data_IF_607580752700
#
_entry.id   IF_607580752700
#
_cell.length_a   1.000
_cell.length_b   1.000
_cell.length_c   1.000
_cell.angle_alpha   90.00
_cell.angle_beta   90.00
_cell.angle_gamma   90.00
#
_symmetry.space_group_name_H-M   'P 1'
#
loop_
_entity.id
_entity.type
_entity.pdbx_description
1 polymer ?
#
# COMPACT_ATOMS: atom_id res chain seq x y z
N UNK A 1 -6.15 -63.10 44.93
CA UNK A 1 -5.08 -62.02 45.13
C UNK A 1 -5.77 -60.94 44.32
N UNK A 2 -6.52 -60.55 44.89
CA UNK A 2 -7.18 -59.46 43.57
C UNK A 2 -6.60 -58.00 43.41
N UNK A 3 -5.89 -57.57 41.80
CA UNK A 3 -5.56 -56.19 41.84
C UNK A 3 -5.98 -55.32 41.39
N UNK A 4 -6.29 -54.39 41.96
CA UNK A 4 -7.31 -52.90 41.31
C UNK A 4 -6.43 -52.24 40.36
N UNK A 5 -7.39 -52.48 38.67
CA UNK A 5 -6.27 -51.64 37.80
C UNK A 5 -6.86 -50.16 38.12
N UNK A 6 -5.82 -49.25 38.21
CA UNK A 6 -6.11 -47.71 38.40
C UNK A 6 -5.58 -47.43 36.76
N UNK A 7 -7.10 -46.48 36.50
CA UNK A 7 -7.14 -46.14 35.32
C UNK A 7 -6.52 -44.37 35.36
N UNK A 8 -5.40 -44.10 34.79
CA UNK A 8 -5.28 -43.19 34.41
C UNK A 8 -6.14 -41.65 33.20
N UNK A 9 -6.56 -40.89 34.21
CA UNK A 9 -7.05 -39.96 32.87
C UNK A 9 -6.77 -39.31 32.42
N UNK A 10 -6.07 -39.10 31.43
CA UNK A 10 -5.14 -38.10 30.82
C UNK A 10 -5.96 -36.85 30.12
N UNK A 11 -6.19 -35.61 31.07
CA UNK A 11 -6.69 -34.86 30.60
C UNK A 11 -6.32 -33.77 29.32
N UNK A 12 -6.71 -34.06 28.00
CA UNK A 12 -6.35 -32.95 27.05
C UNK A 12 -6.45 -31.77 27.15
N UNK A 13 -5.23 -30.84 27.61
CA UNK A 13 -6.28 -29.33 27.63
C UNK A 13 -5.06 -28.74 26.29
N UNK A 14 -7.21 -28.40 25.82
CA UNK A 14 -6.60 -27.14 24.26
C UNK A 14 -5.64 -26.07 24.68
N UNK A 15 -4.66 -26.21 23.83
CA UNK A 15 -3.60 -24.83 23.46
C UNK A 15 -4.64 -24.25 22.53
N UNK A 16 -5.55 -23.40 23.52
CA UNK A 16 -5.63 -22.40 22.98
C UNK A 16 -4.37 -21.49 22.30
N UNK A 17 -4.06 -21.62 20.68
CA UNK A 17 -2.69 -20.50 20.53
C UNK A 17 -3.67 -19.39 20.21
N UNK A 18 -3.57 -18.36 21.09
CA UNK A 18 -3.68 -17.04 20.82
C UNK A 18 -2.80 -16.62 19.43
N UNK A 19 -3.06 -16.78 18.08
CA UNK A 19 -2.51 -15.64 17.31
C UNK A 19 -2.42 -14.20 17.88
N UNK A 20 -1.60 -13.60 18.65
CA UNK A 20 -1.24 -12.23 18.69
C UNK A 20 -1.05 -11.67 17.62
N UNK A 21 -2.28 -11.17 16.89
CA UNK A 21 -1.68 -10.62 15.46
C UNK A 21 -1.44 -9.22 15.91
N UNK A 22 0.37 -9.67 16.11
CA UNK A 22 1.24 -8.26 15.83
C UNK A 22 0.83 -7.70 14.44
N UNK A 23 0.38 -6.54 15.15
CA UNK A 23 -0.01 -5.43 14.12
C UNK A 23 1.72 -4.86 13.60
N UNK A 24 1.91 -5.14 12.75
CA UNK A 24 2.97 -5.01 12.10
C UNK A 24 2.95 -2.93 11.44
N UNK A 25 3.67 -2.54 12.28
CA UNK A 25 4.10 -1.24 11.92
C UNK A 25 4.04 -1.31 10.45
N UNK A 26 4.12 0.55 9.69
CA UNK A 26 4.71 0.24 8.44
C UNK A 26 6.05 0.21 7.92
N UNK A 27 6.66 -0.71 7.25
CA UNK A 27 7.82 -1.08 6.35
C UNK A 27 8.54 -0.51 6.06
N UNK A 28 9.61 0.16 6.75
CA UNK A 28 10.76 0.12 5.87
C UNK A 28 10.93 0.09 4.36
N UNK A 29 11.53 0.74 4.06
CA UNK A 29 11.45 0.29 1.91
C UNK A 29 12.64 -0.33 1.94
N UNK A 30 13.85 -1.34 2.66
CA UNK A 30 14.30 -2.11 2.59
C UNK A 30 13.64 -3.25 2.20
N UNK A 31 12.77 -3.34 3.60
CA UNK A 31 11.54 -4.76 3.62
C UNK A 31 10.75 -4.74 3.02
N UNK A 32 9.78 -3.45 2.37
CA UNK A 32 9.12 -3.54 1.74
C UNK A 32 9.78 -4.23 0.32
N UNK A 33 11.32 -3.52 -0.19
CA UNK A 33 11.58 -4.04 -1.43
C UNK A 33 11.73 -5.09 -1.55
N UNK A 34 12.12 -5.73 -0.39
CA UNK A 34 12.61 -7.51 -0.38
C UNK A 34 11.44 -8.32 -0.09
N UNK A 35 10.22 -8.04 0.54
CA UNK A 35 8.59 -8.75 0.22
C UNK A 35 8.41 -8.66 -1.24
N UNK A 36 8.60 -7.60 -2.04
CA UNK A 36 8.18 -7.49 -3.21
C UNK A 36 9.00 -8.61 -4.12
N UNK A 37 10.25 -8.68 -4.10
CA UNK A 37 10.80 -9.35 -4.79
C UNK A 37 10.79 -10.72 -4.05
N UNK A 38 10.00 -11.41 -2.95
CA UNK A 38 9.63 -11.93 -3.29
C UNK A 38 8.23 -12.71 -3.55
N UNK A 39 7.59 -11.92 -4.61
CA UNK A 39 6.33 -12.00 -4.75
C UNK A 39 4.99 -11.98 -3.45
N UNK A 40 5.60 -11.11 -2.33
CA UNK A 40 4.86 -11.12 -1.23
C UNK A 40 4.14 -9.94 -1.41
N UNK A 41 2.36 -9.43 -0.50
CA UNK A 41 1.87 -8.81 -1.14
C UNK A 41 1.96 -7.84 0.07
N UNK A 42 2.29 -6.48 -0.51
CA UNK A 42 2.40 -5.39 0.25
C UNK A 42 1.54 -4.64 -0.44
N UNK A 43 0.81 -3.56 1.08
CA UNK A 43 -0.19 -2.43 0.73
C UNK A 43 0.32 -1.45 0.88
N UNK A 44 0.27 -0.60 -0.01
CA UNK A 44 0.60 1.40 0.35
C UNK A 44 -0.96 2.18 0.92
N UNK A 45 -1.09 2.96 1.67
CA UNK A 45 -1.64 4.00 1.91
C UNK A 45 -0.71 5.33 1.56
N UNK A 46 -1.58 6.17 1.30
CA UNK A 46 -1.62 7.40 0.76
C UNK A 46 -2.13 8.56 1.76
N UNK A 47 -2.19 9.57 2.61
CA UNK A 47 -2.52 10.55 3.03
C UNK A 47 -1.77 11.91 2.83
N UNK A 48 -2.54 12.55 1.16
CA UNK A 48 -2.33 13.84 0.75
C UNK A 48 -1.96 14.71 1.66
N UNK A 49 -2.78 14.97 2.77
CA UNK A 49 -2.60 15.94 3.69
C UNK A 49 -1.17 16.34 4.45
N UNK A 50 -0.35 15.25 4.35
CA UNK A 50 0.89 15.40 4.82
C UNK A 50 1.55 15.44 3.49
N UNK A 51 1.12 15.77 2.46
CA UNK A 51 2.54 16.20 1.43
C UNK A 51 2.13 17.17 0.99
N UNK A 52 3.43 17.71 0.26
CA UNK A 52 2.96 18.85 -0.50
C UNK A 52 2.95 18.90 -2.02
N UNK A 53 2.06 19.74 -3.04
CA UNK A 53 1.58 19.79 -3.65
C UNK A 53 2.34 20.36 -4.45
N UNK A 54 2.66 20.06 -6.31
CA UNK A 54 3.48 20.53 -6.86
C UNK A 54 2.73 20.64 -8.28
N UNK A 55 3.21 22.45 -8.29
CA UNK A 55 4.03 23.24 -7.91
C UNK A 55 3.72 23.61 -6.07
N UNK A 56 4.61 23.93 -5.42
CA UNK A 56 3.99 24.59 -4.01
C UNK A 56 3.13 25.50 -4.21
N UNK A 57 2.72 26.30 -5.10
CA UNK A 57 0.78 27.14 -4.69
C UNK A 57 0.21 26.02 -5.23
N UNK A 58 -0.22 25.08 -6.06
CA UNK A 58 -1.68 24.17 -6.06
C UNK A 58 -1.94 23.66 -4.84
N UNK A 59 -3.09 23.29 -4.94
CA UNK A 59 -4.38 23.16 -3.90
C UNK A 59 -3.48 22.12 -2.92
N UNK A 60 -3.50 22.00 -1.92
CA UNK A 60 -3.27 21.00 -1.18
C UNK A 60 -4.80 20.08 -0.69
N UNK A 61 -4.21 18.81 -0.63
CA UNK A 61 -5.51 18.31 -0.99
C UNK A 61 -5.74 16.93 0.36
N UNK A 62 -6.68 16.64 0.68
CA UNK A 62 -6.83 15.96 1.92
C UNK A 62 -7.58 14.24 1.26
N UNK A 63 -6.79 14.08 0.55
CA UNK A 63 -7.52 12.78 -0.12
C UNK A 63 -6.65 11.42 0.43
N UNK A 64 -7.33 10.53 1.25
CA UNK A 64 -6.68 9.62 1.71
C UNK A 64 -7.29 8.25 0.60
N UNK A 65 -5.89 7.05 0.38
CA UNK A 65 -6.39 6.22 -0.04
C UNK A 65 -4.99 4.76 -0.07
N UNK A 66 -5.76 3.90 -0.68
CA UNK A 66 -4.77 2.77 -0.69
C UNK A 66 -4.84 1.75 -1.38
N UNK A 67 -3.60 1.20 -1.74
CA UNK A 67 -3.95 -0.20 -2.97
C UNK A 67 -2.68 -1.33 -2.53
N UNK A 68 -3.09 -2.65 -2.97
CA UNK A 68 -1.91 -3.98 -2.74
C UNK A 68 -0.80 -3.33 -3.88
N UNK A 69 0.22 -3.61 -4.11
CA UNK A 69 0.62 -3.41 -4.98
C UNK A 69 0.40 -4.52 -5.86
N UNK A 70 0.11 -4.06 -7.20
CA UNK A 70 0.40 -5.40 -7.87
C UNK A 70 1.80 -5.64 -9.04
N UNK A 71 2.23 -4.75 -9.11
CA UNK A 71 3.60 -5.10 -10.07
C UNK A 71 4.24 -3.66 -9.70
N UNK A 72 5.71 -3.74 -9.75
CA UNK A 72 6.84 -2.55 -9.34
C UNK A 72 7.48 -2.80 -10.67
N UNK A 73 8.58 -1.92 -10.40
CA UNK A 73 9.82 -1.35 -10.70
C UNK A 73 10.96 -1.23 -9.72
N UNK A 74 12.12 -1.77 -9.62
CA UNK A 74 13.27 -1.23 -8.75
C UNK A 74 14.44 -0.48 -9.94
N UNK A 75 14.76 0.71 -10.13
CA UNK A 75 15.82 0.86 -11.13
C UNK A 75 17.05 0.72 -10.10
N UNK A 76 17.93 1.23 -10.98
CA UNK A 76 19.55 0.96 -10.72
C UNK A 76 20.02 2.16 -9.36
N UNK A 77 19.43 2.97 -9.30
CA UNK A 77 19.81 3.85 -8.32
C UNK A 77 18.90 3.80 -6.72
N UNK A 78 18.05 2.50 -6.67
CA UNK A 78 17.66 2.13 -5.86
C UNK A 78 16.08 2.67 -6.09
N UNK A 79 15.37 3.23 -6.67
CA UNK A 79 14.06 3.97 -6.51
C UNK A 79 13.08 2.63 -6.96
N UNK A 80 12.45 2.99 -5.96
CA UNK A 80 11.68 1.71 -6.18
C UNK A 80 10.26 2.76 -6.95
N UNK A 81 9.45 1.59 -7.98
CA UNK A 81 7.64 2.33 -8.40
C UNK A 81 7.24 1.91 -9.26
N UNK A 82 5.74 1.92 -8.84
CA UNK A 82 4.74 1.34 -9.04
C UNK A 82 3.80 1.92 -9.52
N UNK A 83 2.56 1.72 -10.35
CA UNK A 83 1.50 2.55 -10.79
C UNK A 83 0.02 1.38 -10.11
N UNK A 84 -0.85 2.02 -10.59
CA UNK A 84 -2.34 1.36 -10.62
C UNK A 84 -2.77 2.36 -11.67
N UNK A 85 -3.96 1.32 -12.18
CA UNK A 85 -5.20 1.75 -13.14
C UNK A 85 -6.27 1.99 -13.09
N UNK A 86 -7.06 2.86 -12.64
CA UNK A 86 -8.22 2.84 -11.77
C UNK A 86 -9.53 3.34 -12.59
N UNK A 87 -10.11 2.55 -13.04
CA UNK A 87 -10.99 2.83 -13.67
C UNK A 87 -12.28 3.35 -13.15
N UNK A 88 -13.23 4.35 -12.91
CA UNK A 88 -13.90 4.69 -12.69
C UNK A 88 -15.06 5.74 -13.19
N UNK A 89 -15.96 6.17 -12.38
CA UNK A 89 -17.03 7.24 -12.67
C UNK A 89 -16.66 8.40 -12.30
N UNK A 90 -16.48 9.35 -13.40
CA UNK A 90 -16.16 10.97 -12.21
C UNK A 90 -17.57 11.82 -11.62
N UNK A 91 -17.57 12.73 -11.15
CA UNK A 91 -18.65 13.34 -10.21
C UNK A 91 -19.94 13.67 -11.64
N UNK A 92 -19.25 13.71 -13.11
CA UNK A 92 -20.54 14.13 -14.00
C UNK A 92 -21.09 12.85 -14.72
N UNK A 93 -20.88 11.56 -13.96
CA UNK A 93 -21.50 10.43 -14.18
C UNK A 93 -20.63 9.70 -15.79
N UNK A 94 -19.26 10.21 -16.11
CA UNK A 94 -18.61 9.85 -17.13
C UNK A 94 -17.57 8.78 -16.94
N UNK A 95 -17.36 7.57 -17.24
CA UNK A 95 -16.64 6.59 -17.43
C UNK A 95 -14.87 7.26 -17.75
N UNK A 96 -14.40 7.40 -16.77
CA UNK A 96 -12.54 7.66 -16.55
C UNK A 96 -11.38 6.47 -15.85
N UNK A 97 -10.54 6.94 -16.88
CA UNK A 97 -9.41 5.89 -16.24
C UNK A 97 -8.21 6.93 -15.36
N UNK A 98 -7.94 6.28 -14.09
CA UNK A 98 -6.96 7.15 -13.51
C UNK A 98 -5.70 6.34 -13.28
N UNK A 99 -4.61 7.04 -13.90
CA UNK A 99 -3.04 6.65 -13.90
C UNK A 99 -2.30 7.10 -12.33
N UNK A 100 -2.45 6.04 -11.42
CA UNK A 100 -1.86 6.17 -10.28
C UNK A 100 -0.11 6.11 -10.02
N UNK A 101 0.50 6.86 -9.95
CA UNK A 101 2.01 6.70 -9.83
C UNK A 101 2.89 6.85 -9.02
N UNK A 102 3.59 6.20 -8.44
CA UNK A 102 4.32 6.32 -7.35
C UNK A 102 5.98 5.94 -7.33
N UNK A 103 6.85 6.86 -6.80
CA UNK A 103 8.17 6.25 -6.67
C UNK A 103 8.37 6.76 -5.49
N UNK A 104 9.44 6.20 -4.61
CA UNK A 104 10.02 6.11 -3.62
C UNK A 104 11.20 5.54 -3.50
N UNK A 105 12.15 6.92 -3.21
CA UNK A 105 13.69 6.84 -3.23
C UNK A 105 14.44 6.06 -2.01
N UNK A 106 15.68 5.71 -2.03
CA UNK A 106 16.51 5.45 -1.07
C UNK A 106 16.47 5.99 -0.23
N UNK A 107 16.62 7.47 0.19
CA UNK A 107 16.41 8.64 0.92
C UNK A 107 15.10 8.39 1.83
N UNK A 108 13.71 8.03 1.59
CA UNK A 108 12.53 8.25 1.83
C UNK A 108 11.72 8.81 1.40
N UNK A 109 12.53 9.79 0.31
CA UNK A 109 11.49 10.61 -0.58
C UNK A 109 10.68 10.21 -1.20
N UNK A 110 9.26 10.42 -1.72
CA UNK A 110 8.42 10.28 -2.40
C UNK A 110 7.60 11.04 -3.12
N UNK A 111 7.30 10.34 -4.52
CA UNK A 111 6.24 11.26 -5.11
C UNK A 111 4.75 10.37 -5.49
N UNK A 112 4.32 11.37 -5.48
CA UNK A 112 2.44 10.75 -6.22
C UNK A 112 2.61 11.45 -6.95
N UNK A 113 1.83 11.14 -8.16
CA UNK A 113 1.13 11.84 -9.41
C UNK A 113 -0.33 10.93 -9.64
N UNK A 114 -1.32 11.70 -10.31
CA UNK A 114 -2.22 11.07 -10.95
C UNK A 114 -2.34 11.90 -11.84
N UNK A 115 -3.02 10.98 -13.22
CA UNK A 115 -3.21 11.50 -14.32
C UNK A 115 -4.48 10.85 -14.99
N UNK A 116 -5.68 11.34 -14.87
CA UNK A 116 -6.71 10.98 -15.43
C UNK A 116 -7.39 11.16 -17.08
N UNK A 117 -7.93 9.94 -17.51
CA UNK A 117 -8.47 10.40 -18.45
C UNK A 117 -9.86 10.19 -19.34
N UNK A 118 -10.40 10.21 -20.03
CA UNK A 118 -12.09 10.08 -20.35
C UNK A 118 -11.83 9.09 -21.47
N UNK A 119 -12.64 8.55 -21.28
CA UNK A 119 -13.30 6.72 -20.98
C UNK A 119 -14.33 7.06 -22.42
N UNK A 120 -14.18 6.50 -23.70
CA UNK A 120 -13.19 5.51 -24.50
C UNK A 120 -12.49 6.20 -25.11
N UNK A 121 -12.16 7.70 -25.09
CA UNK A 121 -11.44 8.41 -26.12
C UNK A 121 -9.55 8.66 -25.67
N UNK A 122 -9.67 8.76 -24.32
CA UNK A 122 -8.02 8.69 -23.96
C UNK A 122 -7.92 10.06 -24.09
N UNK A 123 -8.99 10.73 -23.77
CA UNK A 123 -8.28 12.15 -23.68
C UNK A 123 -8.12 12.66 -21.81
N UNK A 124 -6.75 13.05 -22.34
CA UNK A 124 -6.33 13.74 -20.42
C UNK A 124 -7.45 15.01 -19.91
N UNK A 125 -7.97 15.12 -19.12
CA UNK A 125 -8.99 15.41 -17.98
C UNK A 125 -8.02 16.19 -17.27
N UNK A 126 -8.30 17.82 -17.00
CA UNK A 126 -7.11 18.62 -16.74
C UNK A 126 -6.12 18.50 -16.70
N UNK A 127 -5.01 18.71 -15.56
CA UNK A 127 -3.96 18.78 -15.49
C UNK A 127 -3.10 17.58 -14.67
N UNK A 128 -2.17 16.76 -14.98
CA UNK A 128 -1.57 15.96 -13.77
C UNK A 128 -1.33 16.46 -12.91
N UNK A 129 -1.89 15.75 -11.43
CA UNK A 129 -1.58 16.47 -9.94
C UNK A 129 -0.49 15.17 -9.18
N UNK A 130 0.16 16.62 -8.58
CA UNK A 130 1.59 16.28 -8.08
C UNK A 130 1.88 16.44 -6.94
N UNK A 131 2.01 15.15 -6.05
CA UNK A 131 2.53 15.15 -4.64
C UNK A 131 3.94 15.13 -4.07
N UNK A 132 4.60 16.08 -3.66
CA UNK A 132 6.11 15.34 -3.14
C UNK A 132 5.71 14.97 -1.20
N UNK A 133 6.09 13.40 -1.07
CA UNK A 133 5.54 12.91 0.60
C UNK A 133 7.27 12.26 0.54
N UNK A 134 6.90 11.79 2.24
CA UNK A 134 8.12 10.90 2.70
C UNK A 134 7.05 9.35 2.94
N UNK A 135 8.39 8.54 3.11
CA UNK A 135 7.76 7.52 3.78
C UNK A 135 7.58 7.78 5.29
N UNK A 136 6.72 7.10 5.73
CA UNK A 136 6.10 7.93 7.40
C UNK A 136 5.79 9.36 7.28
N UNK A 137 5.49 9.92 6.28
CA UNK A 137 4.84 10.74 6.49
C UNK A 137 4.26 11.16 4.62
N UNK A 138 2.77 11.06 4.86
CA UNK A 138 2.20 11.17 3.30
C UNK A 138 1.92 9.32 2.72
N UNK A 139 3.16 8.86 2.78
CA UNK A 139 3.08 7.26 2.51
C UNK A 139 3.98 6.33 3.66
N UNK A 140 2.75 4.98 3.90
CA UNK A 140 3.04 4.08 4.77
C UNK A 140 2.73 2.83 3.66
N UNK A 141 3.75 1.94 4.33
CA UNK A 141 3.68 0.89 3.86
C UNK A 141 3.14 -0.67 4.51
N UNK A 142 2.74 -1.54 4.36
CA UNK A 142 2.39 -2.34 5.38
C UNK A 142 2.25 -4.08 4.30
N UNK A 143 2.81 -5.22 5.63
CA UNK A 143 2.53 -6.31 5.16
C UNK A 143 1.14 -6.86 4.62
N UNK A 144 0.81 -7.49 3.77
CA UNK A 144 -0.52 -8.38 3.81
C UNK A 144 -0.97 -9.52 3.78
N UNK A 145 -1.99 -9.74 4.02
CA UNK A 145 -2.39 -11.30 4.50
C UNK A 145 -2.48 -11.91 2.93
#
# INVERSE_FOLDING_TARGET
MKRPFSILLAALLPAAASATEHRQGPLALPAVIHMLGKGQPVAVTVDLSLCSAVPNDAKPSKTRGGLRINAFRLTDDGTLAFADEHMTIDLDGKPIVQFLRYKVHPDNSAQFSMTVFSLPAYEQKGTTVEFNCAMDRGLSFFPTR
#
